data_IF_115389000126
#
_entry.id   IF_115389000126
#
_cell.length_a   1.000
_cell.length_b   1.000
_cell.length_c   1.000
_cell.angle_alpha   90.00
_cell.angle_beta   90.00
_cell.angle_gamma   90.00
#
_symmetry.space_group_name_H-M   'P 1'
#
loop_
_entity.id
_entity.type
_entity.pdbx_description
1 polymer ?
#
# COMPACT_ATOMS: atom_id res chain seq x y z
N UNK A 1 7.99 -3.92 -15.78
CA UNK A 1 6.79 -4.66 -16.03
C UNK A 1 6.44 -5.34 -14.75
N UNK A 2 5.34 -4.14 -14.10
CA UNK A 2 4.46 -5.14 -12.40
C UNK A 2 4.02 -6.04 -12.88
N UNK A 3 4.12 -6.96 -11.86
CA UNK A 3 3.35 -8.46 -11.61
C UNK A 3 2.55 -8.18 -10.38
N UNK A 4 0.71 -7.79 -10.45
CA UNK A 4 -0.19 -8.05 -9.74
C UNK A 4 -0.01 -9.46 -8.77
N UNK A 5 0.26 -9.32 -7.53
CA UNK A 5 0.04 -10.88 -6.94
C UNK A 5 -1.34 -10.61 -5.91
N UNK A 6 -2.35 -11.77 -6.57
CA UNK A 6 -3.57 -11.73 -6.19
C UNK A 6 -3.46 -12.59 -4.95
N UNK A 7 -2.43 -13.36 -4.15
CA UNK A 7 -2.51 -14.64 -3.46
C UNK A 7 -0.68 -15.03 -3.47
N UNK A 8 -0.53 -15.50 -2.47
CA UNK A 8 1.24 -16.18 -2.25
C UNK A 8 0.51 -17.64 -1.51
N UNK A 9 0.96 -18.66 -2.04
CA UNK A 9 0.95 -19.64 -0.74
C UNK A 9 2.29 -19.96 -0.40
N UNK A 10 2.51 -20.44 0.51
CA UNK A 10 4.02 -20.22 1.40
C UNK A 10 3.56 -22.08 2.03
N UNK A 11 4.57 -22.59 1.22
CA UNK A 11 4.75 -23.76 1.48
C UNK A 11 6.16 -24.46 2.37
N UNK A 12 5.77 -24.82 4.03
CA UNK A 12 6.94 -25.38 4.36
C UNK A 12 7.59 -26.83 4.53
N UNK A 13 8.48 -27.05 4.37
CA UNK A 13 9.32 -28.30 4.22
C UNK A 13 9.37 -28.84 5.42
N UNK A 14 9.80 -30.26 5.89
CA UNK A 14 10.09 -30.66 6.58
C UNK A 14 9.67 -32.28 7.30
N UNK A 15 10.48 -32.97 8.31
CA UNK A 15 9.87 -34.01 8.85
C UNK A 15 8.70 -34.34 9.12
N UNK A 16 8.13 -35.12 9.63
CA UNK A 16 6.43 -34.71 10.18
C UNK A 16 6.32 -34.30 11.14
N UNK A 17 7.50 -34.99 12.32
CA UNK A 17 7.53 -34.46 13.62
C UNK A 17 8.08 -33.04 13.99
N UNK A 18 8.38 -31.87 12.95
CA UNK A 18 9.07 -31.17 12.61
C UNK A 18 8.27 -30.16 11.79
N UNK A 19 6.95 -30.75 11.57
CA UNK A 19 6.18 -29.64 10.73
C UNK A 19 4.54 -29.81 11.86
N UNK A 20 4.17 -31.24 12.27
CA UNK A 20 3.83 -30.55 13.37
C UNK A 20 3.72 -30.55 14.73
N UNK A 21 5.68 -29.90 14.96
CA UNK A 21 5.01 -28.97 16.13
C UNK A 21 5.83 -27.49 15.97
N UNK A 22 5.85 -26.78 14.40
CA UNK A 22 5.78 -25.73 13.98
C UNK A 22 4.87 -24.85 13.44
N UNK A 23 3.58 -26.04 12.74
CA UNK A 23 2.43 -25.79 12.24
C UNK A 23 1.82 -25.59 13.04
N UNK A 24 0.25 -24.46 12.96
CA UNK A 24 -0.98 -24.56 13.56
C UNK A 24 -1.60 -25.98 13.79
N UNK A 25 -2.08 -26.19 14.99
CA UNK A 25 -3.00 -27.63 15.07
C UNK A 25 -4.33 -27.60 14.10
N UNK A 26 -4.00 -28.86 13.25
CA UNK A 26 -5.15 -29.06 12.33
C UNK A 26 -4.26 -28.80 10.81
N UNK A 27 -3.40 -28.07 10.88
CA UNK A 27 -2.81 -27.87 9.38
C UNK A 27 -2.43 -29.11 8.73
N UNK A 28 -2.62 -28.88 7.80
CA UNK A 28 -2.82 -30.35 6.74
C UNK A 28 -1.36 -30.37 5.88
N UNK A 29 -0.52 -31.38 6.42
CA UNK A 29 0.61 -32.33 6.04
C UNK A 29 0.36 -33.03 4.57
N UNK A 30 0.74 -32.67 3.53
CA UNK A 30 0.80 -33.29 2.51
C UNK A 30 2.60 -34.10 2.41
N UNK A 31 2.17 -35.27 1.59
CA UNK A 31 3.35 -35.92 1.09
C UNK A 31 3.34 -35.89 -0.25
N UNK A 32 4.42 -35.48 -1.14
CA UNK A 32 4.31 -35.30 -2.23
C UNK A 32 5.32 -37.29 -2.93
N UNK A 33 5.02 -37.14 -4.16
CA UNK A 33 5.63 -38.17 -4.99
C UNK A 33 7.00 -38.99 -4.49
N UNK A 34 7.53 -37.91 -4.15
CA UNK A 34 9.48 -37.89 -3.97
C UNK A 34 9.57 -38.38 -2.39
N UNK A 35 8.22 -38.29 -1.98
CA UNK A 35 8.74 -38.68 -0.41
C UNK A 35 8.90 -37.35 0.65
N UNK A 36 8.82 -36.20 -0.17
CA UNK A 36 9.15 -34.78 0.34
C UNK A 36 7.70 -34.25 1.63
N UNK A 37 7.81 -34.11 2.34
CA UNK A 37 6.44 -33.34 3.47
C UNK A 37 6.51 -32.31 3.57
N UNK A 38 5.13 -31.78 3.23
CA UNK A 38 5.20 -30.29 3.01
C UNK A 38 3.54 -29.69 3.81
N UNK A 39 3.62 -28.58 4.09
CA UNK A 39 2.43 -28.25 4.16
C UNK A 39 2.59 -26.64 3.52
N UNK A 40 1.21 -26.30 3.15
CA UNK A 40 1.11 -25.05 2.16
C UNK A 40 -0.04 -24.18 3.22
N UNK A 41 0.30 -23.17 3.03
CA UNK A 41 -0.73 -22.22 3.76
C UNK A 41 -0.78 -20.62 2.58
N UNK A 42 -2.12 -20.06 2.10
CA UNK A 42 -2.61 -18.89 1.91
C UNK A 42 -2.55 -18.03 3.00
N UNK A 43 -1.58 -17.30 2.72
CA UNK A 43 -1.29 -15.89 3.13
C UNK A 43 -2.78 -14.72 3.58
N UNK A 44 -3.49 -15.30 3.24
CA UNK A 44 -4.66 -14.12 2.79
C UNK A 44 -4.52 -13.86 4.59
N UNK A 45 -3.87 -12.27 4.91
CA UNK A 45 -4.05 -11.44 5.86
C UNK A 45 -5.75 -11.02 6.59
N UNK A 46 -6.48 -11.42 7.32
CA UNK A 46 -7.26 -11.55 8.03
C UNK A 46 -8.44 -10.44 7.71
N UNK A 47 -9.34 -10.31 7.82
CA UNK A 47 -10.70 -9.54 7.69
C UNK A 47 -10.83 -8.76 8.51
N UNK A 48 -10.72 -9.84 9.92
CA UNK A 48 -11.26 -9.24 11.46
C UNK A 48 -10.17 -8.52 12.83
N UNK A 49 -9.10 -8.17 12.18
CA UNK A 49 -7.56 -7.81 13.16
C UNK A 49 -7.01 -5.89 12.35
N UNK A 50 -6.77 -5.58 13.18
CA UNK A 50 -6.48 -3.80 12.84
C UNK A 50 -6.07 -3.69 11.93
N UNK A 51 -6.45 -3.64 11.07
CA UNK A 51 -5.84 -3.79 9.23
C UNK A 51 -4.88 -4.68 8.74
N UNK A 52 -5.08 -5.00 7.30
CA UNK A 52 -4.03 -6.00 7.43
C UNK A 52 -2.77 -5.50 7.04
N UNK A 53 -1.56 -5.98 7.59
CA UNK A 53 -0.06 -6.17 7.89
C UNK A 53 0.41 -6.12 6.44
N UNK A 54 0.23 -5.09 5.88
CA UNK A 54 0.86 -5.52 3.78
C UNK A 54 2.39 -5.48 4.01
N UNK A 55 3.28 -6.48 3.70
CA UNK A 55 4.65 -6.21 3.51
C UNK A 55 4.94 -5.98 1.99
N UNK A 56 5.45 -4.62 2.10
CA UNK A 56 5.26 -3.87 1.26
C UNK A 56 6.74 -3.69 0.41
N UNK A 57 7.91 -4.46 1.08
CA UNK A 57 9.24 -4.75 1.07
C UNK A 57 9.34 -5.42 -0.40
N UNK A 58 8.44 -6.52 -0.78
CA UNK A 58 8.59 -7.23 -1.94
C UNK A 58 7.87 -6.79 -3.41
N UNK A 59 7.23 -5.43 -3.23
CA UNK A 59 6.52 -4.65 -3.98
C UNK A 59 7.50 -3.62 -4.80
N UNK A 60 7.00 -3.66 -6.60
CA UNK A 60 8.14 -2.99 -6.77
C UNK A 60 7.49 -1.90 -7.42
N UNK A 61 6.20 -1.32 -6.70
CA UNK A 61 5.33 0.62 -6.93
C UNK A 61 4.38 0.29 -5.79
N UNK A 62 4.24 1.09 -5.03
CA UNK A 62 3.54 1.64 -4.04
C UNK A 62 3.10 2.85 -4.02
N UNK A 63 1.85 3.52 -4.60
CA UNK A 63 1.30 4.80 -4.55
C UNK A 63 0.24 5.26 -3.93
N UNK A 64 0.03 6.61 -3.98
CA UNK A 64 -1.76 7.08 -3.65
C UNK A 64 -2.50 7.52 -4.96
N UNK A 65 -3.86 6.80 -4.80
CA UNK A 65 -4.60 6.52 -6.09
C UNK A 65 -5.13 7.65 -5.88
N UNK A 66 -5.88 8.16 -6.05
CA UNK A 66 -7.65 8.92 -6.18
C UNK A 66 -7.88 8.80 -7.84
N UNK A 67 -9.30 8.00 -7.55
CA UNK A 67 -10.18 8.09 -8.31
C UNK A 67 -11.42 9.06 -8.13
N UNK A 68 -11.48 10.28 -8.60
CA UNK A 68 -12.73 11.28 -8.51
C UNK A 68 -13.53 11.14 -10.11
N UNK A 69 -14.75 10.51 -10.24
CA UNK A 69 -15.57 10.17 -11.23
C UNK A 69 -16.07 11.63 -11.98
N UNK A 70 -16.03 12.48 -11.36
CA UNK A 70 -16.18 14.06 -11.34
C UNK A 70 -15.29 14.90 -12.30
N UNK A 71 -14.09 14.32 -11.63
CA UNK A 71 -13.01 15.23 -11.42
C UNK A 71 -12.40 15.15 -12.68
N UNK A 72 -11.51 16.42 -12.48
CA UNK A 72 -10.42 16.41 -14.17
C UNK A 72 -9.38 16.66 -13.82
N UNK A 73 -8.10 15.75 -13.39
CA UNK A 73 -8.10 14.41 -14.33
C UNK A 73 -9.14 13.41 -13.25
N UNK A 74 -9.61 12.14 -13.69
CA UNK A 74 -10.37 11.46 -13.06
C UNK A 74 -9.82 10.71 -12.28
N UNK A 75 -8.72 10.38 -12.68
CA UNK A 75 -7.23 9.32 -11.62
C UNK A 75 -6.19 10.51 -11.70
N UNK A 76 -5.91 10.84 -10.46
CA UNK A 76 -4.79 11.00 -9.69
C UNK A 76 -3.91 10.25 -9.06
N UNK A 77 -2.35 10.15 -9.80
CA UNK A 77 -1.59 9.08 -8.78
C UNK A 77 -0.40 9.77 -8.60
N UNK A 78 0.10 8.93 -7.18
CA UNK A 78 1.37 10.21 -6.78
C UNK A 78 2.66 9.81 -7.45
N UNK A 79 2.81 8.70 -7.85
CA UNK A 79 3.80 8.33 -9.04
C UNK A 79 3.69 8.75 -10.42
N UNK A 80 2.32 9.55 -10.87
CA UNK A 80 2.55 10.18 -12.28
C UNK A 80 2.51 11.87 -11.98
N UNK A 81 3.82 12.00 -13.01
CA UNK A 81 4.03 13.25 -12.90
C UNK A 81 3.36 14.42 -13.70
N UNK A 82 2.01 13.61 -14.85
CA UNK A 82 1.23 14.55 -15.04
C UNK A 82 0.19 14.96 -14.06
N UNK A 83 0.01 14.12 -12.98
CA UNK A 83 -1.29 14.24 -12.11
C UNK A 83 -0.77 14.57 -10.44
N UNK A 84 0.13 13.84 -10.36
CA UNK A 84 0.94 14.58 -8.82
C UNK A 84 1.10 15.11 -8.34
N UNK A 85 0.96 16.67 -9.17
CA UNK A 85 0.77 18.04 -8.46
C UNK A 85 -0.36 18.22 -7.94
N UNK A 86 -1.34 17.38 -8.22
CA UNK A 86 -2.70 17.94 -7.36
C UNK A 86 -2.34 17.00 -5.85
N UNK A 87 -1.48 16.47 -5.42
CA UNK A 87 -1.22 16.18 -4.35
C UNK A 87 -0.60 17.09 -3.21
N UNK A 88 -0.99 17.69 -2.09
CA UNK A 88 -0.47 17.92 -1.03
C UNK A 88 -0.02 16.68 -0.15
N UNK A 89 1.32 17.05 0.17
CA UNK A 89 1.43 16.08 1.19
C UNK A 89 2.66 17.04 2.18
N UNK A 90 2.43 16.85 4.03
CA UNK A 90 3.33 17.13 4.58
C UNK A 90 3.11 16.51 5.94
N UNK A 91 4.02 17.36 6.67
CA UNK A 91 4.03 16.54 8.29
C UNK A 91 3.02 17.58 9.37
N UNK A 92 2.11 18.72 9.12
CA UNK A 92 1.11 18.76 10.19
C UNK A 92 0.45 19.32 8.51
N UNK A 93 -0.90 19.63 9.29
CA UNK A 93 -2.21 19.67 8.46
C UNK A 93 -2.33 21.42 8.17
N UNK A 94 -1.25 22.19 8.83
CA UNK A 94 -0.62 23.35 8.11
C UNK A 94 0.59 23.89 7.44
N UNK A 95 1.00 22.86 7.41
CA UNK A 95 2.41 22.48 6.42
C UNK A 95 2.01 21.14 5.47
N UNK A 96 1.84 21.43 4.60
CA UNK A 96 1.21 20.83 3.41
C UNK A 96 1.39 21.04 2.04
N UNK A 97 2.22 21.31 1.44
CA UNK A 97 2.84 21.84 0.61
C UNK A 97 2.40 21.01 -0.53
N UNK A 98 1.88 21.74 -1.76
CA UNK A 98 1.90 21.25 -3.20
C UNK A 98 3.02 20.35 -3.90
N UNK A 99 2.20 19.31 -4.30
CA UNK A 99 3.84 18.37 -4.83
C UNK A 99 3.92 19.28 -6.41
N UNK A 100 5.39 19.54 -6.64
CA UNK A 100 6.04 20.43 -7.73
C UNK A 100 5.09 19.69 -8.67
N UNK A 101 5.10 20.41 -9.74
CA UNK A 101 4.37 19.91 -11.65
C UNK A 101 5.92 19.04 -12.31
N UNK A 102 5.27 17.79 -12.55
CA UNK A 102 6.27 16.79 -13.26
C UNK A 102 7.05 16.19 -12.64
N UNK A 103 6.58 16.16 -10.88
CA UNK A 103 7.53 15.20 -9.90
C UNK A 103 6.99 14.55 -9.68
N UNK A 104 7.01 12.95 -9.21
CA UNK A 104 6.38 12.13 -8.25
C UNK A 104 6.80 12.05 -6.58
N UNK A 105 5.96 11.70 -6.07
CA UNK A 105 6.42 10.92 -4.82
C UNK A 105 6.52 9.91 -4.11
N UNK A 106 7.46 10.16 -3.58
CA UNK A 106 7.90 8.55 -2.49
C UNK A 106 6.91 8.46 -1.95
N UNK A 107 6.28 7.71 -1.33
CA UNK A 107 5.00 7.76 -0.28
C UNK A 107 5.67 6.77 1.15
N UNK A 108 6.68 6.77 0.63
CA UNK A 108 7.53 5.61 2.32
C UNK A 108 8.38 6.73 2.71
N UNK A 109 8.98 7.59 2.02
CA UNK A 109 9.18 8.77 2.50
C UNK A 109 8.95 9.55 2.91
N UNK A 110 7.46 10.12 2.44
CA UNK A 110 6.65 10.99 2.69
C UNK A 110 6.08 11.20 3.90
N UNK A 111 5.43 9.87 4.15
CA UNK A 111 4.56 9.17 5.71
C UNK A 111 5.40 9.02 6.73
N UNK A 112 5.41 9.47 7.71
CA UNK A 112 6.82 9.41 8.65
C UNK A 112 6.45 8.10 9.32
N UNK A 113 7.07 7.13 9.88
CA UNK A 113 6.66 5.81 10.72
C UNK A 113 6.21 6.85 12.10
N UNK A 114 5.10 6.08 12.28
CA UNK A 114 4.64 6.44 13.58
C UNK A 114 4.38 7.75 14.20
N UNK A 115 4.32 8.64 13.21
CA UNK A 115 3.28 9.88 13.29
C UNK A 115 2.67 9.73 12.21
N UNK A 116 1.83 10.80 12.07
CA UNK A 116 0.19 11.22 10.97
C UNK A 116 1.27 12.01 9.99
N UNK A 117 0.80 11.68 8.65
CA UNK A 117 1.37 12.25 7.61
C UNK A 117 0.13 12.71 7.42
N UNK A 118 0.04 14.22 6.81
CA UNK A 118 -0.94 14.83 6.20
C UNK A 118 -1.17 14.94 4.70
N UNK A 119 -1.92 14.45 4.13
CA UNK A 119 -2.45 14.62 2.57
C UNK A 119 -3.95 15.41 2.12
N UNK A 120 -3.36 15.88 0.96
CA UNK A 120 -4.72 16.17 0.42
C UNK A 120 -4.41 16.37 -0.86
N UNK A 121 -5.88 16.26 -1.54
CA UNK A 121 -5.59 16.17 -2.87
C UNK A 121 -6.83 17.04 -3.96
N UNK A 122 -6.45 18.21 -4.91
CA UNK A 122 -7.18 19.06 -5.36
C UNK A 122 -8.04 17.82 -6.57
N UNK A 123 -9.32 18.30 -7.31
CA UNK A 123 -9.88 17.01 -7.77
C UNK A 123 -9.87 17.91 -9.20
N UNK A 124 -9.21 19.07 -9.58
CA UNK A 124 -9.09 19.39 -11.67
C UNK A 124 -10.38 20.90 -11.03
N UNK A 125 -11.28 21.00 -9.92
CA UNK A 125 -11.68 21.95 -9.81
C UNK A 125 -10.78 23.71 -10.09
N UNK A 126 -9.11 23.67 -9.42
CA UNK A 126 -8.43 24.90 -9.53
C UNK A 126 -7.52 24.84 -10.47
N UNK A 127 -6.33 25.83 -10.90
CA UNK A 127 -5.49 25.63 -11.48
C UNK A 127 -4.32 25.29 -10.46
N UNK A 128 -3.33 24.59 -10.72
CA UNK A 128 -1.85 24.37 -10.01
C UNK A 128 -0.84 25.43 -10.80
N UNK A 129 -0.24 25.48 -9.90
CA UNK A 129 -0.27 25.49 -8.36
C UNK A 129 -1.37 26.28 -7.26
N UNK A 130 -1.51 26.20 -6.56
CA UNK A 130 -2.38 26.68 -5.53
C UNK A 130 -2.23 26.21 -4.01
N UNK A 131 -2.79 27.23 -3.06
CA UNK A 131 -2.51 26.94 -1.57
C UNK A 131 -3.60 25.87 -1.28
N UNK A 132 -3.14 24.86 -0.35
CA UNK A 132 -3.99 23.52 0.32
C UNK A 132 -5.69 23.91 0.77
N UNK A 133 -5.55 25.15 1.13
CA UNK A 133 -6.77 25.38 1.11
C UNK A 133 -7.38 25.49 -0.26
N UNK A 134 -7.64 24.89 -1.13
CA UNK A 134 -8.38 24.66 -2.53
C UNK A 134 -8.33 23.50 -2.52
N UNK A 135 -7.79 22.73 -1.68
CA UNK A 135 -7.88 21.36 -2.03
C UNK A 135 -9.59 20.92 -1.82
N UNK A 136 -9.78 19.29 -2.06
CA UNK A 136 -11.62 19.08 -1.81
C UNK A 136 -11.57 17.74 -0.69
N UNK A 137 -10.34 17.27 -0.73
CA UNK A 137 -10.35 16.33 0.05
C UNK A 137 -9.09 15.92 0.72
N UNK A 138 -9.21 15.66 2.17
CA UNK A 138 -8.48 16.08 3.16
C UNK A 138 -8.25 14.52 3.91
N UNK A 139 -6.99 13.83 4.25
CA UNK A 139 -7.12 12.65 5.06
C UNK A 139 -5.75 12.79 5.82
N UNK A 140 -5.50 11.64 6.43
CA UNK A 140 -4.22 11.27 7.28
C UNK A 140 -3.72 9.80 7.11
N UNK A 141 -2.39 9.65 6.68
CA UNK A 141 -1.81 8.89 6.68
C UNK A 141 -0.54 8.02 7.84
N UNK A 142 -0.29 6.93 8.57
CA UNK A 142 0.35 6.75 9.26
C UNK A 142 1.03 5.69 9.36
N UNK A 143 2.33 5.95 8.91
CA UNK A 143 3.22 4.47 9.01
C UNK A 143 3.45 3.50 9.92
N UNK A 144 3.26 2.41 10.40
CA UNK A 144 3.75 1.11 11.22
C UNK A 144 4.91 0.75 10.73
#
# INVERSE_FOLDING_TARGET
STSTVVQSQVCTTGTLKSLQKSLPAGSVIQTDQYGTRYSCADTFYPANGAGAVIDVSQMDQLYLEMDVPSGNPKVLKSNDPATSNRLYIGTSATNTPEVATGKTVNIFTAVPCGQPGYQAWEDGGNPVPADVSNADFFYTTTGK
#
